data_IF_841686333475
#
_entry.id   IF_841686333475
#
_cell.length_a   1.000
_cell.length_b   1.000
_cell.length_c   1.000
_cell.angle_alpha   90.00
_cell.angle_beta   90.00
_cell.angle_gamma   90.00
#
_symmetry.space_group_name_H-M   'P 1'
#
loop_
_entity.id
_entity.type
_entity.pdbx_description
1 polymer ?
#
# COMPACT_ATOMS: atom_id res chain seq x y z
N UNK A 1 18.61 5.23 -11.58
CA UNK A 1 17.26 5.35 -11.93
C UNK A 1 16.92 3.78 -12.11
N UNK A 2 15.46 3.32 -11.34
CA UNK A 2 15.42 1.68 -11.55
C UNK A 2 14.81 1.63 -13.23
N UNK A 3 15.25 0.41 -13.55
CA UNK A 3 14.80 0.06 -15.06
C UNK A 3 13.35 0.01 -15.01
N UNK A 4 13.08 0.68 -16.11
CA UNK A 4 11.49 0.50 -16.59
C UNK A 4 10.72 -0.39 -17.44
N UNK A 5 9.96 -0.84 -17.14
CA UNK A 5 9.12 -1.54 -18.18
C UNK A 5 8.26 -0.88 -18.86
N UNK A 6 8.30 -0.82 -20.46
CA UNK A 6 7.40 0.42 -20.93
C UNK A 6 6.29 -0.82 -22.36
N UNK A 7 5.43 -0.48 -21.98
CA UNK A 7 4.35 -1.26 -23.12
C UNK A 7 2.98 -0.28 -23.78
N UNK A 8 2.83 -0.17 -24.61
CA UNK A 8 1.66 0.26 -25.18
C UNK A 8 0.65 -0.90 -25.01
N UNK A 9 -0.92 -0.13 -24.56
CA UNK A 9 -1.83 -0.08 -24.42
C UNK A 9 -2.73 -0.22 -25.29
N UNK A 10 -3.29 -0.69 -26.05
CA UNK A 10 -4.65 -0.40 -27.00
C UNK A 10 -5.93 -0.68 -26.55
N UNK A 11 -6.84 0.49 -26.58
CA UNK A 11 -7.83 0.26 -26.27
C UNK A 11 -9.29 1.33 -26.76
N UNK A 12 -10.29 0.42 -27.10
CA UNK A 12 -11.57 1.58 -28.20
C UNK A 12 -11.49 2.88 -27.39
N UNK A 13 -10.81 3.63 -27.00
CA UNK A 13 -10.59 4.92 -26.69
C UNK A 13 -9.20 5.47 -27.15
N UNK A 14 -8.58 4.93 -27.76
CA UNK A 14 -7.03 5.15 -28.12
C UNK A 14 -6.00 3.89 -27.92
N UNK A 15 -4.64 4.38 -27.84
CA UNK A 15 -3.64 4.29 -27.26
C UNK A 15 -2.68 4.85 -26.50
N UNK A 16 -2.32 4.41 -25.25
CA UNK A 16 -1.43 4.67 -24.48
C UNK A 16 0.23 4.12 -24.62
N UNK A 17 0.83 4.74 -23.84
CA UNK A 17 2.33 4.16 -23.52
C UNK A 17 2.40 3.97 -22.02
N UNK A 18 2.43 3.08 -21.45
CA UNK A 18 2.49 2.97 -19.85
C UNK A 18 3.97 2.24 -19.52
N UNK A 19 4.43 2.67 -18.74
CA UNK A 19 5.88 2.04 -17.99
C UNK A 19 5.49 1.62 -16.35
N UNK A 20 6.33 0.72 -15.66
CA UNK A 20 6.52 0.38 -14.62
C UNK A 20 7.64 0.50 -14.05
N UNK A 21 7.76 0.83 -12.59
CA UNK A 21 9.67 0.23 -12.11
C UNK A 21 9.30 -1.16 -12.07
N UNK A 22 10.86 -1.47 -12.51
CA UNK A 22 10.65 -3.04 -12.21
C UNK A 22 12.51 -3.66 -12.79
N UNK A 23 12.03 -4.76 -13.03
CA UNK A 23 13.28 -5.71 -13.43
C UNK A 23 13.89 -5.80 -14.89
N UNK A 24 12.98 -4.95 -15.74
CA UNK A 24 13.37 -5.01 -17.02
C UNK A 24 12.58 -6.16 -17.24
N UNK A 25 11.74 -7.20 -16.67
CA UNK A 25 11.31 -8.18 -17.48
C UNK A 25 9.83 -7.38 -18.47
N UNK A 26 10.08 -7.66 -19.66
CA UNK A 26 8.85 -7.63 -20.50
C UNK A 26 7.26 -7.75 -20.23
N UNK A 27 7.65 -9.71 -19.60
CA UNK A 27 6.42 -10.01 -18.61
C UNK A 27 5.59 -8.97 -17.89
N UNK A 28 6.05 -8.12 -16.81
CA UNK A 28 5.40 -7.00 -15.91
C UNK A 28 5.53 -5.78 -16.57
N UNK A 29 4.09 -5.86 -17.27
CA UNK A 29 3.98 -4.74 -17.71
C UNK A 29 3.00 -3.53 -16.82
N UNK A 30 2.89 -2.08 -17.22
CA UNK A 30 2.22 -1.16 -16.36
C UNK A 30 0.40 -1.40 -16.01
N UNK A 31 0.17 -2.48 -16.86
CA UNK A 31 -1.50 -3.14 -17.31
C UNK A 31 -1.48 -4.29 -17.47
N UNK A 32 -2.23 -4.68 -17.13
CA UNK A 32 -2.90 -6.25 -17.54
C UNK A 32 -4.14 -6.69 -18.15
N UNK A 33 -4.81 -7.69 -18.46
CA UNK A 33 -5.68 -7.69 -19.43
C UNK A 33 -7.31 -7.23 -18.69
N UNK A 34 -6.97 -7.70 -17.38
CA UNK A 34 -8.08 -6.94 -16.65
C UNK A 34 -8.19 -5.56 -16.67
N UNK A 35 -7.61 -4.66 -17.07
CA UNK A 35 -7.39 -3.12 -16.97
C UNK A 35 -7.77 -2.93 -18.40
N UNK A 36 -7.34 -3.69 -19.45
CA UNK A 36 -8.10 -4.01 -20.98
C UNK A 36 -9.61 -3.54 -20.83
N UNK A 37 -9.88 -4.73 -19.88
CA UNK A 37 -11.27 -5.39 -20.23
C UNK A 37 -12.20 -4.29 -19.01
N UNK A 38 -11.63 -3.89 -18.39
CA UNK A 38 -12.16 -3.12 -17.51
C UNK A 38 -12.72 -1.19 -18.57
N UNK A 39 -11.31 -1.23 -19.10
CA UNK A 39 -11.54 0.28 -19.68
C UNK A 39 -12.75 -0.03 -21.07
N UNK A 40 -12.23 -1.47 -21.44
CA UNK A 40 -14.00 -1.08 -23.15
C UNK A 40 -15.01 -1.70 -22.29
N UNK A 41 -15.11 -1.96 -20.88
CA UNK A 41 -16.77 -1.78 -20.18
C UNK A 41 -17.15 -0.53 -19.52
N UNK A 42 -16.20 0.39 -19.54
CA UNK A 42 -16.09 1.49 -18.54
C UNK A 42 -16.76 2.66 -19.71
N UNK A 43 -15.87 2.58 -20.94
CA UNK A 43 -16.60 3.84 -22.11
C UNK A 43 -17.79 3.17 -22.75
N UNK A 44 -18.47 2.07 -22.48
CA UNK A 44 -19.80 1.42 -23.28
C UNK A 44 -20.39 2.12 -21.90
N UNK A 45 -20.06 1.64 -20.60
CA UNK A 45 -21.20 2.08 -19.53
C UNK A 45 -21.29 3.61 -19.34
N UNK A 46 -20.27 4.54 -19.46
CA UNK A 46 -20.12 5.93 -19.50
C UNK A 46 -20.88 6.61 -20.30
N UNK A 47 -20.90 6.51 -22.15
CA UNK A 47 -21.65 6.24 -23.36
C UNK A 47 -23.15 6.23 -22.86
N UNK A 48 -23.37 4.95 -22.16
CA UNK A 48 -25.37 4.77 -21.82
C UNK A 48 -25.70 5.93 -20.41
N UNK A 49 -24.84 6.06 -19.92
CA UNK A 49 -24.96 7.17 -18.96
C UNK A 49 -24.73 8.90 -19.15
N UNK A 50 -24.02 9.07 -20.30
CA UNK A 50 -24.10 10.03 -20.92
C UNK A 50 -23.07 10.91 -20.29
N UNK A 51 -22.88 11.63 -19.35
CA UNK A 51 -21.73 12.31 -18.86
C UNK A 51 -21.56 12.14 -17.42
N UNK A 52 -21.05 10.46 -16.71
CA UNK A 52 -20.94 10.26 -15.78
C UNK A 52 -20.34 10.64 -14.94
N UNK A 53 -20.32 11.22 -13.60
CA UNK A 53 -19.33 11.52 -12.67
C UNK A 53 -18.53 10.07 -12.20
N UNK A 54 -16.88 9.64 -12.39
CA UNK A 54 -16.55 8.56 -12.85
C UNK A 54 -15.79 8.32 -11.38
N UNK A 55 -15.56 7.37 -11.09
CA UNK A 55 -14.43 7.27 -9.74
C UNK A 55 -13.51 5.89 -10.06
N UNK A 56 -12.36 6.28 -10.09
CA UNK A 56 -11.68 4.95 -10.23
C UNK A 56 -10.72 4.82 -9.12
N UNK A 57 -11.19 3.45 -8.98
CA UNK A 57 -10.44 2.64 -7.30
C UNK A 57 -8.88 1.61 -7.20
N UNK A 58 -8.48 2.25 -6.45
CA UNK A 58 -6.82 1.12 -7.13
C UNK A 58 -6.18 0.70 -8.03
N UNK A 59 -6.25 1.93 -9.22
CA UNK A 59 -5.70 1.85 -9.85
C UNK A 59 -4.02 1.42 -9.79
N UNK A 60 -3.05 0.62 -10.63
CA UNK A 60 -1.28 0.64 -10.08
C UNK A 60 -0.53 1.73 -11.17
N UNK A 61 -1.03 2.09 -11.85
CA UNK A 61 0.20 2.86 -12.85
C UNK A 61 -0.63 3.70 -13.44
N UNK A 62 -1.67 3.73 -13.53
CA UNK A 62 -2.38 5.10 -14.53
C UNK A 62 -2.73 3.94 -15.57
N UNK A 63 -3.21 3.01 -15.92
CA UNK A 63 -3.92 2.66 -16.82
C UNK A 63 -5.22 2.83 -16.92
N UNK A 64 -6.20 3.34 -15.46
CA UNK A 64 -7.61 2.96 -16.04
C UNK A 64 -7.69 4.58 -15.71
N UNK A 65 -6.77 5.15 -15.19
CA UNK A 65 -7.21 6.79 -14.85
C UNK A 65 -6.60 7.70 -16.16
N UNK A 66 -5.91 7.11 -16.52
CA UNK A 66 -5.33 7.61 -18.12
C UNK A 66 -6.27 7.60 -19.10
N UNK A 67 -6.56 5.85 -19.59
CA UNK A 67 -7.66 5.34 -20.04
C UNK A 67 -8.95 6.26 -20.21
N UNK A 68 -9.56 6.75 -19.13
CA UNK A 68 -10.62 7.32 -19.00
C UNK A 68 -10.68 8.94 -18.51
N UNK A 69 -9.17 9.71 -18.90
CA UNK A 69 -9.36 10.66 -18.46
C UNK A 69 -10.12 11.75 -19.21
N UNK A 70 -10.54 11.15 -20.59
CA UNK A 70 -11.99 12.48 -21.21
C UNK A 70 -12.70 12.80 -20.73
N UNK A 71 -13.20 11.48 -19.63
CA UNK A 71 -14.08 11.60 -18.64
C UNK A 71 -13.61 12.28 -17.19
N UNK A 72 -12.81 12.88 -16.87
CA UNK A 72 -12.04 13.78 -15.75
C UNK A 72 -12.22 12.77 -14.34
N UNK A 73 -12.12 11.55 -14.59
CA UNK A 73 -12.59 10.59 -13.45
C UNK A 73 -11.73 11.39 -11.80
N UNK A 74 -12.29 10.93 -10.81
CA UNK A 74 -12.21 10.96 -9.42
C UNK A 74 -11.18 10.03 -9.39
N UNK A 75 -10.13 10.04 -8.22
CA UNK A 75 -8.83 9.05 -8.62
C UNK A 75 -8.44 8.31 -6.87
N UNK A 76 -8.92 7.27 -6.59
CA UNK A 76 -8.63 7.12 -5.42
C UNK A 76 -7.89 5.25 -4.93
N UNK A 77 -6.85 5.53 -4.41
CA UNK A 77 -6.14 4.45 -4.07
C UNK A 77 -5.15 4.21 -2.83
N UNK A 78 -5.30 2.76 -2.03
CA UNK A 78 -3.98 3.01 -0.86
C UNK A 78 -2.67 3.03 -1.58
N UNK A 79 -2.32 3.76 -2.31
CA UNK A 79 -0.95 4.00 -2.60
C UNK A 79 -0.17 5.02 -2.65
N UNK A 80 0.75 5.18 -2.14
CA UNK A 80 1.28 6.57 -2.05
C UNK A 80 2.36 6.78 -3.63
N UNK A 81 2.53 5.69 -4.61
CA UNK A 81 3.62 5.30 -5.62
C UNK A 81 2.58 5.56 -6.94
N UNK A 82 1.11 5.66 -6.54
CA UNK A 82 0.28 5.64 -7.79
C UNK A 82 0.31 7.42 -8.36
N UNK A 83 0.75 8.62 -7.58
CA UNK A 83 0.49 10.24 -8.19
C UNK A 83 1.79 10.04 -8.61
N UNK A 84 3.08 9.00 -8.35
CA UNK A 84 4.09 9.67 -9.28
C UNK A 84 4.37 8.69 -10.75
N UNK A 85 3.53 7.23 -10.56
CA UNK A 85 3.70 6.71 -11.73
C UNK A 85 2.51 7.17 -12.62
N UNK A 86 1.48 8.10 -12.19
CA UNK A 86 0.68 8.90 -12.66
C UNK A 86 1.43 10.03 -13.54
N UNK A 87 2.21 10.83 -13.16
CA UNK A 87 2.70 11.66 -13.60
C UNK A 87 3.92 11.49 -14.58
N UNK A 88 4.41 10.14 -14.35
CA UNK A 88 5.51 9.58 -15.20
C UNK A 88 4.80 9.06 -16.61
N UNK A 89 3.35 8.37 -16.63
CA UNK A 89 2.91 7.54 -17.56
C UNK A 89 2.07 8.81 -18.30
N UNK A 90 1.53 9.94 -17.67
CA UNK A 90 1.16 10.97 -18.31
C UNK A 90 2.31 11.80 -18.93
N UNK A 91 3.31 11.93 -18.64
CA UNK A 91 4.24 12.54 -19.61
C UNK A 91 4.94 11.86 -20.65
N UNK A 92 4.11 10.42 -20.94
CA UNK A 92 4.21 9.43 -22.35
C UNK A 92 3.51 9.87 -22.93
N UNK A 93 2.51 10.27 -22.39
CA UNK A 93 0.76 10.43 -23.30
C UNK A 93 0.89 11.87 -23.40
N UNK A 94 1.49 12.80 -23.70
CA UNK A 94 1.21 14.65 -23.88
C UNK A 94 -0.28 14.95 -23.91
N UNK A 95 -1.35 14.01 -24.70
CA UNK A 95 -2.26 14.45 -25.07
C UNK A 95 -3.02 14.46 -24.47
N UNK A 96 -2.78 13.26 -23.37
CA UNK A 96 -4.16 12.73 -22.33
C UNK A 96 -3.40 13.94 -21.22
N UNK A 97 -4.50 14.65 -20.41
CA UNK A 97 -4.71 15.68 -19.12
C UNK A 97 -4.68 14.43 -18.32
N UNK A 98 -4.02 14.09 -17.20
CA UNK A 98 -4.14 13.38 -16.16
C UNK A 98 -5.19 13.78 -14.78
N UNK A 99 -5.46 12.93 -14.27
CA UNK A 99 -6.69 13.31 -12.92
C UNK A 99 -5.41 14.75 -12.34
N UNK A 100 -6.43 15.70 -11.46
CA UNK A 100 -5.32 16.64 -10.59
C UNK A 100 -4.96 16.27 -10.05
N UNK A 101 -5.75 15.04 -9.02
CA UNK A 101 -5.08 15.00 -7.63
C UNK A 101 -5.38 13.01 -7.82
N UNK A 102 -5.00 12.25 -6.72
CA UNK A 102 -5.08 10.90 -6.31
C UNK A 102 -5.64 11.55 -4.97
N UNK A 103 -6.58 10.73 -4.03
CA UNK A 103 -6.88 10.59 -3.19
C UNK A 103 -6.44 9.27 -2.23
N UNK A 104 -6.32 9.05 -0.81
CA UNK A 104 -6.24 8.50 -0.52
C UNK A 104 -7.40 7.72 0.58
N UNK A 105 -7.09 7.05 1.67
CA UNK A 105 -8.52 6.78 2.28
C UNK A 105 -7.80 7.77 3.95
N UNK A 106 -7.47 8.59 3.44
CA UNK A 106 -6.69 9.68 4.84
C UNK A 106 -7.84 11.00 3.92
N UNK A 107 -7.85 11.13 3.38
CA UNK A 107 -8.86 12.10 2.69
C UNK A 107 -9.37 11.87 1.74
N UNK A 108 -10.73 10.82 1.71
CA UNK A 108 -10.82 9.53 0.27
C UNK A 108 -12.32 11.23 -0.17
N UNK A 109 -12.82 10.53 -1.07
CA UNK A 109 -13.02 11.97 -1.98
C UNK A 109 -14.46 11.34 -1.70
N UNK A 110 -15.46 12.20 -1.95
CA UNK A 110 -17.37 12.12 -1.54
C UNK A 110 -17.56 12.03 -2.52
N UNK A 111 -18.80 11.24 -2.81
CA UNK A 111 -19.51 10.88 -4.00
C UNK A 111 -20.99 12.13 -4.03
N UNK A 112 -21.79 11.75 -4.69
CA UNK A 112 -22.49 10.35 -5.32
C UNK A 112 -21.06 10.08 -6.44
N UNK A 113 -20.99 9.07 -6.97
CA UNK A 113 -20.49 8.57 -8.21
C UNK A 113 -21.49 7.67 -9.49
N UNK A 114 -21.52 8.09 -10.45
CA UNK A 114 -22.70 7.13 -11.53
C UNK A 114 -21.77 5.69 -12.02
N UNK A 115 -20.56 6.11 -12.55
CA UNK A 115 -19.40 4.89 -12.63
C UNK A 115 -18.60 4.81 -11.84
N UNK A 116 -18.10 3.57 -11.36
CA UNK A 116 -16.92 3.04 -10.77
C UNK A 116 -16.38 1.91 -11.09
N UNK A 117 -15.27 2.11 -11.49
CA UNK A 117 -14.01 1.53 -11.85
C UNK A 117 -13.10 0.69 -10.84
N UNK A 118 -13.00 -0.69 -10.42
CA UNK A 118 -12.67 -0.75 -9.05
C UNK A 118 -11.76 -1.96 -10.14
N UNK A 119 -10.05 -1.89 -9.89
CA UNK A 119 -9.22 -2.67 -9.65
C UNK A 119 -9.23 -3.46 -8.52
N UNK A 120 -9.73 -5.02 -8.66
CA UNK A 120 -9.80 -5.94 -7.26
C UNK A 120 -8.72 -6.12 -7.00
N UNK A 121 -8.71 -5.82 -5.51
CA UNK A 121 -7.73 -6.20 -4.63
C UNK A 121 -7.83 -7.42 -4.18
N UNK A 122 -6.45 -8.26 -3.89
CA UNK A 122 -5.74 -9.75 -3.40
C UNK A 122 -6.76 -9.93 -2.18
N UNK A 123 -6.74 -9.18 -1.28
CA UNK A 123 -6.99 -9.48 -0.01
C UNK A 123 -8.43 -9.07 -0.17
N UNK A 124 -9.35 -10.45 0.60
CA UNK A 124 -11.01 -10.69 0.47
C UNK A 124 -11.23 -9.39 1.70
N UNK A 125 -10.87 -9.21 2.69
CA UNK A 125 -11.28 -7.73 3.88
C UNK A 125 -11.13 -6.67 3.19
N UNK A 126 -10.03 -6.49 2.29
CA UNK A 126 -9.94 -5.04 1.69
C UNK A 126 -10.85 -5.14 0.63
N UNK A 127 -11.20 -5.90 -0.59
CA UNK A 127 -12.37 -5.96 -1.13
C UNK A 127 -13.87 -5.98 -0.78
N UNK A 128 -14.17 -6.27 0.43
CA UNK A 128 -15.27 -6.22 1.37
C UNK A 128 -15.42 -4.82 1.84
N UNK A 129 -14.21 -4.42 2.12
CA UNK A 129 -14.04 -2.89 2.97
C UNK A 129 -14.65 -1.88 1.56
N UNK A 130 -14.01 -2.12 0.75
CA UNK A 130 -14.48 -1.00 -0.60
C UNK A 130 -15.53 -0.94 -1.25
N UNK A 131 -16.04 -2.29 -0.75
CA UNK A 131 -17.64 -2.91 -1.86
C UNK A 131 -18.58 -2.07 -0.53
N UNK A 132 -18.52 -2.01 0.61
CA UNK A 132 -19.45 -1.37 1.69
C UNK A 132 -18.91 -0.10 1.59
N UNK A 133 -17.82 0.56 1.30
CA UNK A 133 -17.49 2.04 1.34
C UNK A 133 -18.63 2.45 0.09
N UNK A 134 -18.15 1.96 -1.51
CA UNK A 134 -18.73 2.44 -2.40
C UNK A 134 -20.52 2.40 -2.23
N UNK A 135 -20.72 1.54 -1.87
CA UNK A 135 -22.31 1.81 -1.46
C UNK A 135 -22.84 3.01 -0.37
N UNK A 136 -21.69 3.97 -0.16
CA UNK A 136 -22.28 4.99 0.38
C UNK A 136 -21.86 6.22 -0.85
N UNK A 137 -20.72 5.66 -1.35
CA UNK A 137 -20.46 6.94 -2.33
C UNK A 137 -21.25 6.41 -4.07
N UNK A 138 -21.60 5.89 -4.09
CA UNK A 138 -22.22 5.89 -5.60
C UNK A 138 -23.62 6.35 -5.49
N UNK A 139 -24.45 6.28 -6.57
CA UNK A 139 -25.68 6.66 -6.88
C UNK A 139 -26.64 5.55 -6.72
N UNK A 140 -27.79 5.73 -6.26
CA UNK A 140 -28.41 4.43 -6.26
C UNK A 140 -28.90 3.91 -7.35
N UNK A 141 -28.72 4.00 -8.88
CA UNK A 141 -28.81 4.10 -10.44
C UNK A 141 -27.65 3.57 -10.44
N UNK A 142 -26.46 3.73 -9.55
CA UNK A 142 -24.73 3.92 -10.02
C UNK A 142 -24.30 2.58 -10.50
N UNK A 143 -23.62 2.32 -11.52
CA UNK A 143 -22.98 1.41 -11.67
C UNK A 143 -21.11 1.34 -11.36
N UNK A 144 -21.16 -0.34 -10.85
CA UNK A 144 -19.76 -0.29 -10.40
C UNK A 144 -19.40 -1.97 -11.39
N UNK A 145 -18.04 -1.59 -11.99
CA UNK A 145 -17.44 -2.46 -12.90
C UNK A 145 -15.82 -2.60 -11.87
N UNK A 146 -16.22 -4.33 -11.26
CA UNK A 146 -14.65 -4.63 -10.76
C UNK A 146 -14.41 -5.73 -11.49
N UNK A 147 -13.13 -5.65 -11.69
CA UNK A 147 -11.93 -6.15 -12.58
C UNK A 147 -11.06 -6.62 -11.94
N UNK A 148 -10.13 -7.80 -12.32
CA UNK A 148 -8.89 -8.62 -11.86
C UNK A 148 -8.69 -10.06 -12.30
N UNK A 149 -7.33 -9.90 -12.76
CA UNK A 149 -6.58 -11.38 -13.02
C UNK A 149 -7.08 -12.30 -11.99
N UNK A 150 -7.85 -13.08 -13.25
CA UNK A 150 -8.05 -14.72 -12.05
C UNK A 150 -7.75 -15.21 -11.07
N UNK A 151 -6.20 -15.49 -11.39
CA UNK A 151 -4.99 -16.04 -10.56
C UNK A 151 -4.89 -15.09 -9.13
N UNK A 152 -5.65 -13.93 -9.09
CA UNK A 152 -5.09 -12.63 -8.11
C UNK A 152 -6.36 -12.43 -7.61
N UNK A 153 -7.78 -12.89 -7.97
CA UNK A 153 -8.85 -12.66 -6.93
C UNK A 153 -8.72 -13.27 -6.04
N UNK A 154 -9.39 -12.73 -4.65
CA UNK A 154 -9.78 -13.08 -3.64
C UNK A 154 -10.25 -14.64 -3.67
N UNK A 155 -9.73 -15.92 -2.89
CA UNK A 155 -10.75 -17.18 -2.72
C UNK A 155 -12.50 -16.98 -2.61
N UNK A 156 -12.09 -15.86 -1.68
CA UNK A 156 -13.45 -15.47 -1.30
C UNK A 156 -14.48 -14.32 -1.55
N UNK A 157 -13.56 -14.20 -3.04
CA UNK A 157 -14.02 -12.68 -3.54
C UNK A 157 -15.66 -12.96 -4.06
N UNK A 158 -16.35 -14.00 -4.22
CA UNK A 158 -17.65 -14.58 -4.29
C UNK A 158 -18.92 -14.47 -3.50
N UNK A 159 -18.66 -14.98 -2.22
CA UNK A 159 -19.03 -14.50 -0.86
C UNK A 159 -19.36 -12.67 -0.96
N UNK A 160 -17.75 -12.79 -0.72
CA UNK A 160 -17.78 -10.84 -0.32
C UNK A 160 -18.90 -10.03 -1.11
N UNK A 161 -18.59 -10.17 -2.69
CA UNK A 161 -19.91 -9.62 -3.44
C UNK A 161 -20.94 -9.74 -3.29
N UNK A 162 -21.47 -11.06 -3.06
CA UNK A 162 -22.62 -11.32 -2.95
C UNK A 162 -23.13 -11.09 -1.39
N UNK A 163 -22.24 -10.60 -0.17
CA UNK A 163 -22.93 -9.61 1.29
C UNK A 163 -22.63 -8.43 0.54
N UNK A 164 -22.16 -7.93 0.25
CA UNK A 164 -21.65 -6.39 -0.19
C UNK A 164 -22.61 -5.64 -0.82
N UNK A 165 -22.96 -6.40 -2.70
CA UNK A 165 -23.58 -5.43 -3.85
C UNK A 165 -24.43 -6.57 -4.55
N UNK A 166 -25.04 -5.75 -5.20
CA UNK A 166 -26.00 -6.46 -5.97
C UNK A 166 -25.61 -6.98 -7.71
N UNK A 167 -24.91 -7.99 -7.70
CA UNK A 167 -24.13 -8.72 -8.60
C UNK A 167 -25.48 -8.52 -10.09
N UNK A 168 -25.11 -7.92 -11.02
CA UNK A 168 -25.97 -7.92 -11.98
C UNK A 168 -25.72 -9.27 -13.06
N UNK A 169 -24.26 -8.55 -13.24
CA UNK A 169 -23.52 -9.66 -14.42
C UNK A 169 -21.94 -10.07 -14.09
N UNK A 170 -21.59 -11.25 -14.49
CA UNK A 170 -20.41 -11.28 -14.78
C UNK A 170 -19.94 -11.59 -16.46
N UNK A 171 -18.93 -10.84 -16.85
CA UNK A 171 -18.78 -10.91 -17.71
C UNK A 171 -17.56 -12.24 -18.48
N UNK A 172 -18.02 -12.55 -19.79
CA UNK A 172 -16.98 -13.61 -19.94
C UNK A 172 -16.21 -13.07 -20.01
N UNK A 173 -14.99 -14.50 -19.20
CA UNK A 173 -13.81 -14.03 -19.38
C UNK A 173 -12.87 -13.81 -20.24
N UNK A 174 -12.06 -12.96 -20.49
CA UNK A 174 -10.90 -12.41 -21.68
C UNK A 174 -9.59 -12.88 -21.26
N UNK A 175 -8.53 -13.28 -21.98
CA UNK A 175 -7.02 -13.22 -21.67
C UNK A 175 -6.85 -13.82 -19.99
N UNK A 176 -7.63 -14.18 -19.15
CA UNK A 176 -7.70 -14.85 -17.93
C UNK A 176 -8.39 -13.67 -16.93
N UNK A 177 -8.33 -12.77 -17.47
CA UNK A 177 -8.98 -11.50 -16.76
C UNK A 177 -11.13 -11.34 -16.51
N UNK A 178 -10.95 -11.17 -15.84
CA UNK A 178 -12.74 -11.30 -15.23
C UNK A 178 -12.96 -9.21 -15.07
N UNK A 179 -14.52 -9.22 -15.22
CA UNK A 179 -15.02 -8.16 -14.89
C UNK A 179 -16.21 -8.65 -14.21
N UNK A 180 -16.75 -7.55 -13.16
CA UNK A 180 -18.16 -8.08 -12.50
C UNK A 180 -18.61 -6.59 -12.37
N UNK A 181 -20.04 -6.81 -13.50
CA UNK A 181 -21.07 -5.73 -13.05
C UNK A 181 -21.69 -5.87 -12.03
N UNK A 182 -21.64 -4.73 -11.35
CA UNK A 182 -22.78 -4.75 -9.92
C UNK A 182 -23.62 -3.12 -9.71
N UNK A 183 -24.74 -3.58 -9.32
CA UNK A 183 -25.31 -2.32 -8.41
C UNK A 183 -25.12 -1.81 -7.06
N UNK A 184 -25.39 -0.39 -6.65
CA UNK A 184 -24.85 -0.28 -4.91
C UNK A 184 -26.09 -1.42 -4.40
N UNK A 185 -25.53 -1.85 -3.20
CA UNK A 185 -25.97 -3.12 -2.01
C UNK A 185 -26.36 -2.01 -0.70
N UNK A 186 -26.96 -2.64 0.14
CA UNK A 186 -27.35 -1.88 1.33
C UNK A 186 -26.22 -2.46 2.90
N UNK A 187 -25.43 -2.95 1.94
CA UNK A 187 -24.08 -3.36 3.20
C UNK A 187 -23.40 -1.70 3.21
N UNK A 188 -22.66 -1.58 4.73
CA UNK A 188 -22.20 -0.25 4.60
C UNK A 188 -20.44 -1.15 6.15
N UNK A 189 -20.37 0.55 6.28
CA UNK A 189 -18.90 0.29 7.35
C UNK A 189 -19.35 0.29 8.83
N UNK A 190 -20.14 1.04 8.93
CA UNK A 190 -20.51 1.89 10.18
C UNK A 190 -20.47 0.31 11.45
N UNK A 191 -21.81 -0.41 10.93
CA UNK A 191 -21.29 -2.07 11.69
C UNK A 191 -20.34 -2.95 11.66
N UNK A 192 -19.88 -2.82 10.30
CA UNK A 192 -18.98 -3.67 10.36
C UNK A 192 -17.66 -4.20 11.08
N UNK A 193 -17.41 -4.90 11.98
CA UNK A 193 -16.63 -5.68 12.91
C UNK A 193 -15.88 -5.76 12.23
N UNK A 194 -15.62 -6.39 10.87
CA UNK A 194 -14.22 -6.31 10.17
C UNK A 194 -13.42 -4.86 9.96
N UNK A 195 -13.82 -4.06 9.93
CA UNK A 195 -13.23 -2.79 9.85
C UNK A 195 -11.82 -2.26 10.74
N UNK A 196 -11.88 -3.18 12.09
CA UNK A 196 -10.96 -2.61 12.69
C UNK A 196 -10.73 -4.28 13.52
N UNK A 197 -9.32 -4.61 12.84
CA UNK A 197 -9.05 -6.53 13.75
C UNK A 197 -7.48 -5.86 14.09
N UNK A 198 -7.78 -7.39 15.36
CA UNK A 198 -6.07 -7.24 15.63
C UNK A 198 -5.49 -7.83 16.55
N UNK A 199 -4.22 -7.84 17.29
CA UNK A 199 -4.05 -8.43 18.64
C UNK A 199 -3.52 -7.44 19.66
N UNK A 200 -2.93 -8.08 20.13
CA UNK A 200 -2.51 -7.59 21.69
C UNK A 200 -0.83 -7.70 21.42
N UNK A 201 -0.12 -7.11 22.25
CA UNK A 201 1.27 -7.52 22.48
C UNK A 201 1.43 -7.50 23.60
N UNK A 202 1.31 -8.76 23.98
CA UNK A 202 1.88 -9.24 25.33
C UNK A 202 3.18 -9.32 25.48
N UNK A 203 3.88 -9.30 26.74
CA UNK A 203 4.89 -9.71 27.13
C UNK A 203 5.90 -9.14 27.87
N UNK A 204 5.15 -6.87 27.78
CA UNK A 204 6.45 -6.26 28.18
C UNK A 204 5.54 -5.07 29.19
N UNK A 205 6.06 -4.49 29.32
CA UNK A 205 5.07 -2.98 30.46
C UNK A 205 4.30 -2.36 29.52
N UNK A 206 3.02 -3.37 29.24
CA UNK A 206 1.40 -2.39 29.20
C UNK A 206 1.30 -3.49 28.06
N UNK A 207 0.57 -3.81 28.26
CA UNK A 207 -0.53 -4.71 27.30
C UNK A 207 -1.09 -4.17 26.07
N UNK A 208 -0.44 -4.04 25.38
CA UNK A 208 -0.53 -2.45 24.17
C UNK A 208 -1.28 -3.49 22.81
N UNK A 209 -2.92 -2.49 22.67
CA UNK A 209 -3.49 -3.09 21.33
C UNK A 209 -3.29 -2.94 20.55
N UNK A 210 -2.90 -3.61 19.09
CA UNK A 210 -3.04 -3.37 17.70
C UNK A 210 -4.02 -3.62 17.28
N UNK A 211 -4.27 -2.38 16.32
CA UNK A 211 -5.56 -2.39 15.24
C UNK A 211 -5.18 -2.07 14.13
N UNK A 212 -5.45 -2.61 12.73
CA UNK A 212 -5.19 -2.48 11.30
C UNK A 212 -6.57 -2.42 10.57
N UNK A 213 -6.54 -1.60 9.56
CA UNK A 213 -7.53 -1.57 8.62
C UNK A 213 -7.12 -2.76 7.30
N UNK A 214 -7.78 -3.13 7.10
CA UNK A 214 -7.88 -4.31 6.20
C UNK A 214 -7.06 -4.63 4.83
N UNK A 215 -6.74 -3.61 4.38
CA UNK A 215 -5.61 -3.72 3.62
C UNK A 215 -3.93 -3.71 3.93
N UNK A 216 -4.02 -3.82 5.62
CA UNK A 216 -2.67 -3.66 6.22
C UNK A 216 -1.99 -5.15 6.60
N UNK A 217 -0.77 -5.39 6.50
CA UNK A 217 0.25 -6.54 6.59
C UNK A 217 0.36 -6.59 8.02
N UNK A 218 -0.35 -8.05 8.15
CA UNK A 218 -0.19 -8.75 9.02
C UNK A 218 -1.29 -8.53 10.31
N UNK A 219 -2.11 -8.00 9.94
CA UNK A 219 -3.53 -7.31 10.32
C UNK A 219 -3.97 -7.62 11.70
N UNK A 220 -4.13 -9.08 11.64
CA UNK A 220 -4.79 -10.17 12.52
C UNK A 220 -3.96 -10.96 13.47
N UNK A 221 -2.84 -11.32 13.06
CA UNK A 221 -1.52 -11.84 14.30
C UNK A 221 -0.26 -11.30 13.72
N UNK A 222 0.67 -10.73 14.77
CA UNK A 222 1.95 -10.72 14.96
C UNK A 222 2.82 -11.76 14.01
N UNK A 223 3.58 -10.92 12.75
CA UNK A 223 4.48 -11.34 11.92
C UNK A 223 5.49 -11.89 12.45
N UNK A 224 6.01 -13.17 11.88
CA UNK A 224 7.18 -13.66 12.54
C UNK A 224 8.54 -13.22 12.61
N UNK A 225 8.47 -12.23 11.16
CA UNK A 225 9.77 -11.66 11.35
C UNK A 225 10.30 -10.65 12.20
N UNK A 226 8.71 -9.94 12.21
CA UNK A 226 8.51 -8.64 12.93
C UNK A 226 8.58 -9.43 14.45
N UNK A 227 8.50 -10.36 15.28
CA UNK A 227 8.44 -10.73 16.47
C UNK A 227 9.95 -11.01 16.62
N UNK A 228 10.60 -11.35 15.91
CA UNK A 228 11.75 -11.71 15.92
C UNK A 228 12.69 -10.43 16.56
N UNK A 229 12.53 -9.62 15.55
CA UNK A 229 12.89 -8.12 15.85
C UNK A 229 12.59 -6.96 16.78
N UNK A 230 11.40 -7.56 17.60
CA UNK A 230 11.17 -6.98 18.49
C UNK A 230 12.12 -6.94 19.94
N UNK A 231 12.44 -7.09 20.16
CA UNK A 231 13.83 -7.97 21.31
C UNK A 231 14.77 -6.62 21.37
N UNK A 232 14.95 -7.20 19.76
CA UNK A 232 16.61 -5.87 19.48
C UNK A 232 15.92 -4.71 19.27
N UNK A 233 14.68 -4.50 18.77
CA UNK A 233 14.01 -2.52 19.06
C UNK A 233 14.32 -2.15 20.23
N UNK A 234 13.91 -3.03 21.40
CA UNK A 234 14.26 -2.58 22.90
C UNK A 234 15.38 -2.37 23.50
N UNK A 235 16.50 -3.36 22.81
CA UNK A 235 17.34 -3.13 23.47
C UNK A 235 17.84 -1.76 23.09
N UNK A 236 17.94 -1.72 21.03
CA UNK A 236 18.59 -0.48 20.61
C UNK A 236 17.75 0.85 21.30
N UNK A 237 16.63 0.85 21.46
CA UNK A 237 15.70 2.18 22.67
C UNK A 237 16.14 1.99 23.39
N UNK A 238 17.00 1.21 24.38
CA UNK A 238 17.06 1.30 25.77
C UNK A 238 18.05 2.68 26.30
N UNK A 239 19.12 2.45 24.87
CA UNK A 239 20.29 3.32 25.69
C UNK A 239 20.01 4.58 24.54
N UNK A 240 18.76 5.06 23.99
CA UNK A 240 19.05 5.90 23.18
C UNK A 240 18.98 7.23 24.36
N UNK A 241 18.79 8.65 23.26
CA UNK A 241 19.06 10.02 24.31
C UNK A 241 16.98 10.09 24.10
N UNK A 242 16.88 11.22 25.25
CA UNK A 242 15.80 11.91 24.89
C UNK A 242 15.62 12.47 23.89
N UNK A 243 14.84 12.53 23.34
CA UNK A 243 14.37 13.23 21.51
C UNK A 243 14.96 12.38 20.83
N UNK A 244 15.66 11.57 20.92
CA UNK A 244 16.02 10.64 19.74
C UNK A 244 15.26 10.34 18.28
N UNK A 245 15.12 10.62 17.41
CA UNK A 245 14.64 10.21 15.79
C UNK A 245 14.33 9.23 15.60
N UNK A 246 13.03 8.71 15.59
CA UNK A 246 13.01 7.55 15.18
C UNK A 246 12.52 7.09 13.74
N UNK A 247 12.64 6.47 13.14
CA UNK A 247 11.68 6.16 11.82
C UNK A 247 10.97 4.86 11.67
N UNK A 248 9.82 4.53 11.73
CA UNK A 248 9.16 2.77 11.41
C UNK A 248 8.85 3.37 10.01
N UNK A 249 9.78 2.55 9.34
CA UNK A 249 9.67 2.48 7.39
C UNK A 249 8.93 1.58 7.07
N UNK A 250 7.89 1.48 6.20
CA UNK A 250 7.51 0.87 5.57
C UNK A 250 6.30 0.32 7.36
N UNK A 251 5.36 0.93 8.10
CA UNK A 251 5.50 0.99 8.93
C UNK A 251 4.13 -0.36 9.58
N UNK A 252 3.51 -0.68 8.80
CA UNK A 252 1.83 -1.10 8.44
C UNK A 252 1.05 -0.66 9.66
N UNK A 253 0.79 -1.77 10.64
CA UNK A 253 0.34 -1.34 11.78
C UNK A 253 0.92 -0.71 13.18
N UNK A 254 2.20 -0.09 12.83
CA UNK A 254 3.19 0.59 13.28
C UNK A 254 4.02 -0.12 14.51
N UNK A 255 3.53 -1.23 14.49
CA UNK A 255 4.07 -2.74 16.02
C UNK A 255 5.62 -2.65 16.38
N UNK A 256 6.41 -1.94 15.37
CA UNK A 256 7.57 -1.33 15.87
C UNK A 256 7.87 -0.39 16.60
N UNK A 257 7.25 0.72 15.97
CA UNK A 257 7.38 2.00 16.80
C UNK A 257 6.59 2.47 17.58
N UNK A 258 5.54 1.28 17.61
CA UNK A 258 4.33 0.76 18.93
C UNK A 258 5.51 0.69 20.20
N UNK A 259 6.26 -0.50 19.99
CA UNK A 259 7.66 -1.10 20.78
C UNK A 259 8.33 -0.39 21.43
N UNK A 260 9.08 0.63 20.36
CA UNK A 260 9.95 1.91 20.60
C UNK A 260 9.30 2.52 21.81
N UNK A 261 8.29 3.40 21.34
CA UNK A 261 7.70 4.18 22.60
C UNK A 261 7.15 3.50 23.94
N UNK A 262 6.88 1.56 23.92
CA UNK A 262 6.78 1.10 25.26
C UNK A 262 8.24 0.80 26.13
N UNK A 263 9.30 0.99 25.39
CA UNK A 263 10.28 0.85 26.07
C UNK A 263 10.80 2.76 26.62
N UNK A 264 10.74 3.92 25.64
CA UNK A 264 10.96 5.13 25.82
C UNK A 264 10.03 5.89 25.03
N UNK A 265 8.91 6.76 26.03
CA UNK A 265 8.16 7.66 25.69
C UNK A 265 8.52 9.10 24.95
N UNK A 266 10.12 9.35 24.89
CA UNK A 266 10.29 10.93 24.87
C UNK A 266 10.97 10.45 23.32
N UNK A 267 10.53 9.74 22.69
CA UNK A 267 11.33 9.45 21.48
C UNK A 267 10.33 10.35 19.96
N UNK A 268 11.15 10.75 19.06
CA UNK A 268 10.10 11.91 17.98
C UNK A 268 10.16 10.72 16.86
N UNK A 269 9.28 10.37 16.72
CA UNK A 269 8.86 8.96 15.69
C UNK A 269 8.17 9.74 14.72
N UNK A 270 8.69 8.83 13.13
CA UNK A 270 7.85 8.99 12.31
C UNK A 270 7.42 7.80 11.87
N UNK A 271 6.59 7.41 10.98
CA UNK A 271 5.77 6.21 10.50
C UNK A 271 5.85 6.46 8.98
N UNK A 272 6.32 5.88 8.21
CA UNK A 272 6.26 6.01 6.69
C UNK A 272 5.94 4.87 6.12
N UNK A 273 4.62 4.62 5.41
CA UNK A 273 3.95 3.73 4.48
C UNK A 273 3.57 4.31 3.16
N UNK A 274 3.15 3.16 1.86
CA UNK A 274 3.03 3.51 1.01
C UNK A 274 1.35 3.37 0.74
N UNK A 275 0.45 2.48 2.18
CA UNK A 275 -0.44 2.19 2.30
C UNK A 275 -1.23 3.03 3.63
N UNK A 276 -2.42 4.40 2.96
CA UNK A 276 -2.68 5.57 3.62
C UNK A 276 -3.18 4.58 5.07
N UNK A 277 -4.00 3.43 4.56
CA UNK A 277 -4.83 2.31 5.63
C UNK A 277 -3.63 1.87 6.54
N UNK A 278 -2.86 1.52 6.07
CA UNK A 278 -1.14 1.45 7.65
C UNK A 278 -0.88 2.55 7.58
N UNK A 279 -0.98 3.62 7.62
CA UNK A 279 -0.69 4.92 8.39
C UNK A 279 -2.35 5.67 8.90
N UNK A 280 -3.14 5.11 8.79
CA UNK A 280 -4.36 5.61 9.67
C UNK A 280 -4.37 4.63 11.03
N UNK A 281 -3.72 3.41 10.41
CA UNK A 281 -3.67 2.08 11.58
C UNK A 281 -2.35 2.19 12.64
N UNK A 282 -1.22 2.59 12.01
CA UNK A 282 -0.24 3.39 13.11
C UNK A 282 -0.80 4.34 13.69
N UNK A 283 -1.48 5.12 12.99
CA UNK A 283 -1.64 6.54 14.26
C UNK A 283 -3.08 6.14 15.00
N UNK A 284 -3.99 5.60 14.77
CA UNK A 284 -4.82 5.07 15.99
C UNK A 284 -4.19 3.98 16.75
N UNK A 285 -2.97 3.50 16.64
CA UNK A 285 -2.66 2.57 17.54
C UNK A 285 -2.03 3.34 19.04
N UNK A 286 -1.12 4.25 18.20
CA UNK A 286 -0.51 5.17 18.70
C UNK A 286 -1.10 5.62 19.77
N UNK A 287 -2.50 7.16 18.84
CA UNK A 287 -3.16 7.60 19.64
C UNK A 287 -4.14 6.88 21.29
N UNK A 288 -4.29 5.52 20.87
CA UNK A 288 -4.39 4.79 22.19
C UNK A 288 -4.07 4.30 22.93
N UNK A 289 -2.50 4.19 22.74
CA UNK A 289 -1.45 3.43 23.52
C UNK A 289 -0.33 4.69 24.03
N UNK A 290 -0.32 5.62 23.90
CA UNK A 290 0.67 6.74 23.66
C UNK A 290 -0.06 7.84 23.27
N UNK A 291 -1.11 9.10 23.67
CA UNK A 291 -1.58 10.26 23.43
C UNK A 291 -0.69 10.93 23.30
N UNK A 292 -0.01 11.54 24.20
CA UNK A 292 1.28 12.37 24.25
C UNK A 292 2.56 12.20 23.64
N UNK A 293 2.61 11.48 23.06
CA UNK A 293 3.62 10.81 22.21
C UNK A 293 4.07 11.88 20.95
N UNK A 294 5.40 11.95 20.88
CA UNK A 294 5.18 13.11 19.64
C UNK A 294 5.69 12.02 18.37
N UNK A 295 5.02 11.92 18.07
CA UNK A 295 4.77 10.91 16.36
C UNK A 295 4.06 11.40 15.11
N UNK A 296 4.70 12.07 13.88
CA UNK A 296 3.95 12.09 12.60
C UNK A 296 3.82 10.59 11.93
N UNK A 297 2.98 10.90 10.76
CA UNK A 297 2.70 10.10 9.71
C UNK A 297 2.48 10.57 8.54
N UNK A 298 3.33 9.74 7.80
CA UNK A 298 3.73 10.03 6.37
C UNK A 298 2.75 9.06 5.49
N UNK A 299 2.19 9.30 4.74
CA UNK A 299 1.64 8.41 3.29
C UNK A 299 3.11 8.68 2.33
N UNK A 300 3.78 8.01 2.51
CA UNK A 300 5.28 8.28 1.13
C UNK A 300 5.67 6.77 0.64
N UNK A 301 6.38 6.67 -0.81
CA UNK A 301 6.99 5.86 -0.98
C UNK A 301 8.24 5.66 -0.78
N UNK A 302 8.72 4.90 0.71
CA UNK A 302 9.89 4.98 1.37
C UNK A 302 10.52 6.32 1.99
N UNK A 303 11.58 6.70 1.76
CA UNK A 303 12.00 8.19 2.74
C UNK A 303 12.48 8.90 1.51
N UNK A 304 11.47 10.31 1.33
CA UNK A 304 11.76 11.42 0.53
C UNK A 304 12.54 12.37 1.27
N UNK A 305 12.98 13.37 0.42
CA UNK A 305 14.38 13.95 0.99
C UNK A 305 14.42 15.19 1.41
N UNK A 306 13.15 15.59 1.75
CA UNK A 306 12.20 16.38 2.69
C UNK A 306 12.49 15.85 4.29
N UNK A 307 12.60 14.38 4.42
CA UNK A 307 12.26 14.11 5.46
C UNK A 307 13.74 14.53 6.24
N UNK A 308 14.09 14.50 7.53
CA UNK A 308 15.22 14.84 8.19
C UNK A 308 16.14 13.45 8.56
N UNK A 309 17.14 13.11 8.89
CA UNK A 309 17.50 12.39 9.25
C UNK A 309 17.32 11.77 10.70
N UNK A 310 17.95 10.45 10.86
CA UNK A 310 17.39 9.61 12.24
C UNK A 310 18.27 9.42 12.77
N UNK A 311 17.81 8.71 14.02
CA UNK A 311 19.08 8.23 14.57
C UNK A 311 18.94 7.16 14.92
N UNK A 312 17.30 6.37 14.68
CA UNK A 312 17.12 4.69 14.31
C UNK A 312 16.36 4.68 13.44
N UNK A 313 16.78 3.85 12.41
CA UNK A 313 15.69 3.36 11.30
C UNK A 313 14.94 1.97 11.55
N UNK A 314 13.71 1.77 11.91
CA UNK A 314 13.54 0.21 11.83
C UNK A 314 12.44 -0.23 10.39
N UNK A 315 12.72 -1.42 10.08
CA UNK A 315 12.48 -1.67 9.12
C UNK A 315 12.25 -3.28 8.81
N UNK A 316 10.94 -3.89 8.67
CA UNK A 316 10.57 -4.92 8.01
C UNK A 316 9.99 -4.97 6.93
N UNK A 317 10.82 -4.93 4.80
CA UNK A 317 10.21 -4.46 4.16
C UNK A 317 9.64 -5.36 3.58
N UNK A 318 8.50 -4.97 2.46
CA UNK A 318 7.73 -5.91 1.97
C UNK A 318 8.84 -6.70 0.79
N UNK A 319 8.12 -7.92 0.76
CA UNK A 319 8.90 -9.22 -0.12
C UNK A 319 8.08 -9.51 -1.37
N UNK A 320 6.83 -8.87 -1.53
CA UNK A 320 6.12 -8.95 -2.38
C UNK A 320 5.58 -7.59 -2.91
N UNK A 321 5.30 -7.63 -4.22
CA UNK A 321 4.85 -6.01 -4.83
C UNK A 321 3.93 -6.84 -6.27
N UNK A 322 2.62 -6.59 -5.95
CA UNK A 322 1.42 -6.99 -6.70
C UNK A 322 1.54 -8.09 -7.13
N UNK A 323 2.42 -9.57 -6.54
CA UNK A 323 2.60 -10.83 -6.50
C UNK A 323 4.07 -11.29 -7.71
N UNK A 324 4.78 -9.77 -7.78
CA UNK A 324 6.27 -10.57 -7.94
C UNK A 324 6.72 -10.14 -7.11
N UNK A 325 7.99 -11.38 -6.53
CA UNK A 325 9.13 -11.12 -5.91
C UNK A 325 10.22 -10.70 -6.10
N UNK A 326 10.57 -9.40 -5.78
CA UNK A 326 11.69 -8.68 -6.10
C UNK A 326 12.14 -8.27 -4.71
N UNK A 327 13.88 -7.82 -5.17
CA UNK A 327 14.35 -7.30 -3.69
C UNK A 327 14.34 -5.78 -4.44
N UNK A 328 13.73 -5.32 -5.24
CA UNK A 328 14.12 -3.73 -5.77
C UNK A 328 13.73 -2.92 -5.05
N UNK A 329 12.30 -3.10 -4.18
CA UNK A 329 12.08 -2.24 -3.22
C UNK A 329 12.67 -2.18 -1.65
N UNK A 330 13.26 -3.51 -1.20
CA UNK A 330 13.97 -3.48 -0.34
C UNK A 330 15.41 -2.99 -0.70
N UNK A 331 15.73 -2.76 -1.43
CA UNK A 331 17.00 -2.12 -1.83
C UNK A 331 17.13 -0.80 -1.72
N UNK A 332 16.14 -0.08 -2.78
CA UNK A 332 15.65 1.31 -2.93
C UNK A 332 15.78 1.78 -1.14
N UNK A 333 15.08 0.94 -0.30
CA UNK A 333 14.57 1.30 1.24
C UNK A 333 16.12 1.40 2.02
N UNK A 334 17.52 0.27 1.12
CA UNK A 334 18.12 0.33 1.83
C UNK A 334 18.92 1.78 1.81
N UNK A 335 19.09 2.14 0.48
CA UNK A 335 19.73 3.80 -0.12
C UNK A 335 19.33 4.18 0.38
N UNK A 336 17.89 4.72 0.88
CA UNK A 336 17.04 5.92 1.65
C UNK A 336 17.38 5.56 2.88
N UNK A 337 17.55 4.72 3.31
CA UNK A 337 17.88 4.52 4.84
C UNK A 337 19.26 5.13 4.95
N UNK A 338 20.17 5.09 4.25
CA UNK A 338 21.48 4.85 4.42
C UNK A 338 21.99 6.54 4.15
N UNK A 339 20.99 7.46 3.37
CA UNK A 339 21.15 8.47 3.35
C UNK A 339 20.52 9.43 4.17
N UNK A 340 19.73 9.04 4.99
CA UNK A 340 19.16 9.02 6.07
C UNK A 340 19.48 9.33 7.55
N UNK A 341 20.02 8.55 8.02
CA UNK A 341 21.16 8.51 9.04
C UNK A 341 21.45 9.59 9.77
N UNK A 342 21.42 10.03 10.84
CA UNK A 342 22.44 10.70 11.50
C UNK A 342 23.83 10.28 11.84
N UNK A 343 25.10 10.53 11.50
CA UNK A 343 26.53 10.31 12.12
C UNK A 343 25.97 9.36 13.68
N UNK A 344 26.59 8.39 13.46
CA UNK A 344 26.14 7.27 14.77
C UNK A 344 25.03 6.26 14.19
N UNK A 345 23.79 6.99 13.54
CA UNK A 345 22.42 6.64 13.69
C UNK A 345 22.77 5.14 13.21
N UNK A 346 21.75 3.81 13.20
CA UNK A 346 21.53 2.54 12.71
C UNK A 346 20.25 2.14 12.22
N UNK A 347 20.18 1.64 11.02
CA UNK A 347 19.17 1.06 10.59
C UNK A 347 19.18 -0.25 11.46
N UNK A 348 17.87 -0.39 11.70
CA UNK A 348 17.47 -1.78 12.59
C UNK A 348 16.67 -2.65 11.63
N UNK A 349 16.60 -3.98 10.79
CA UNK A 349 15.59 -5.00 9.99
C UNK A 349 15.73 -6.23 10.36
N UNK A 350 15.05 -6.81 9.55
CA UNK A 350 14.59 -7.89 9.41
C UNK A 350 14.08 -8.28 8.07
N UNK A 351 14.79 -9.39 7.77
CA UNK A 351 14.74 -10.11 6.43
C UNK A 351 14.38 -11.08 6.25
N UNK A 352 14.05 -11.54 5.01
CA UNK A 352 13.68 -12.97 4.80
C UNK A 352 15.22 -13.59 4.67
N UNK A 353 15.60 -14.78 5.06
CA UNK A 353 16.85 -15.65 4.96
C UNK A 353 17.13 -16.09 3.64
N UNK A 354 16.71 -16.27 3.32
CA UNK A 354 16.65 -16.67 1.16
C UNK A 354 16.97 -15.43 0.53
N UNK A 355 16.53 -13.78 0.70
CA UNK A 355 17.27 -13.02 0.34
C UNK A 355 18.81 -12.89 0.73
N UNK A 356 19.49 -13.15 1.66
CA UNK A 356 20.82 -12.76 1.48
C UNK A 356 21.16 -11.18 2.05
N UNK A 357 19.97 -10.61 2.50
CA UNK A 357 20.23 -8.51 2.40
C UNK A 357 21.69 -8.44 2.92
N UNK A 358 22.66 -9.49 4.07
CA UNK A 358 23.86 -8.79 3.77
C UNK A 358 24.98 -8.61 3.20
N UNK A 359 24.02 -8.83 1.85
CA UNK A 359 25.09 -8.72 1.13
C UNK A 359 24.84 -7.59 0.08
N UNK A 360 23.73 -6.92 0.21
CA UNK A 360 22.79 -6.05 -0.70
C UNK A 360 23.00 -4.79 0.60
N UNK A 361 23.05 -4.71 2.00
CA UNK A 361 23.49 -3.75 3.06
C UNK A 361 24.91 -3.31 2.59
N UNK A 362 25.77 -4.05 2.60
CA UNK A 362 27.34 -4.05 2.52
C UNK A 362 27.08 -2.70 1.56
N UNK A 363 26.33 -2.71 0.13
CA UNK A 363 26.81 -1.76 -0.79
C UNK A 363 26.23 -0.18 -0.33
N UNK A 364 25.68 -0.26 0.63
CA UNK A 364 25.13 1.45 1.21
C UNK A 364 25.39 1.36 2.59
N UNK A 365 25.84 0.56 3.42
CA UNK A 365 26.54 0.48 4.87
C UNK A 365 27.74 -0.15 5.12
N UNK A 366 28.35 1.15 5.40
CA UNK A 366 30.11 0.94 5.81
C UNK A 366 30.25 -0.63 7.15
N UNK A 367 29.00 -0.50 7.98
CA UNK A 367 28.75 -1.09 8.86
C UNK A 367 27.57 -2.17 8.65
N UNK A 368 27.79 -3.56 8.92
CA UNK A 368 26.69 -4.38 8.83
C UNK A 368 26.69 -5.48 9.97
N UNK A 369 25.81 -5.93 10.43
CA UNK A 369 26.11 -6.86 11.52
C UNK A 369 25.11 -7.86 11.43
N UNK A 370 24.37 -8.89 11.58
CA UNK A 370 23.79 -9.85 12.29
C UNK A 370 23.54 -9.88 13.43
N UNK A 371 22.52 -9.68 14.05
CA UNK A 371 22.03 -9.69 15.59
C UNK A 371 21.03 -11.12 16.27
N UNK A 372 20.83 -11.80 14.85
CA UNK A 372 19.63 -12.67 15.39
C UNK A 372 19.15 -13.49 14.39
N UNK A 373 18.66 -14.81 14.17
CA UNK A 373 18.50 -15.64 12.74
C UNK A 373 17.34 -16.57 13.31
N UNK A 374 16.64 -17.10 12.55
CA UNK A 374 15.48 -17.93 12.81
C UNK A 374 16.22 -18.83 11.19
N UNK A 375 15.15 -20.02 11.38
CA UNK A 375 15.12 -20.88 9.87
C UNK A 375 14.58 -19.76 9.16
N UNK A 376 13.82 -18.90 9.23
CA UNK A 376 12.68 -18.22 8.13
C UNK A 376 13.51 -16.89 8.05
N UNK A 377 13.72 -15.93 9.01
CA UNK A 377 14.42 -14.89 9.45
C UNK A 377 15.90 -14.35 9.65
N UNK A 378 16.53 -13.53 9.04
CA UNK A 378 17.61 -12.68 9.89
C UNK A 378 17.10 -11.55 10.54
N UNK A 379 18.00 -10.80 11.42
CA UNK A 379 17.38 -9.61 11.88
C UNK A 379 19.19 -8.88 11.82
N UNK A 380 19.16 -7.92 11.06
CA UNK A 380 20.19 -7.04 10.65
C UNK A 380 20.62 -5.53 11.56
N UNK A 381 21.75 -5.06 12.29
CA UNK A 381 21.73 -4.15 12.16
C UNK A 381 23.11 -3.23 11.44
N UNK A 382 22.68 -2.38 10.65
CA UNK A 382 23.48 -1.60 9.66
C UNK A 382 23.80 -0.12 9.86
N UNK A 383 24.34 0.94 9.53
CA UNK A 383 25.16 1.91 9.89
C UNK A 383 26.27 2.30 8.98
N UNK A 384 26.32 3.68 9.07
CA UNK A 384 27.96 4.46 9.08
C UNK A 384 28.23 4.57 10.28
N UNK A 385 30.22 4.43 9.49
CA UNK A 385 30.83 4.97 11.15
C UNK A 385 30.98 6.45 11.02
#
# INVERSE_FOLDING_TARGET
MPEMTTAQLDFSGGSLILARPGTGDPTLRAWDAADELLLEEAICAAAALGEPRVLVVDDQFGALSLGLAALSPTVVADSAVLPAALAHNASLNPEVTPPESVFSWINAPEGPFDLVVLRIPRQADYLAWLLRWLNRVMTDSGVLLAGGMIKHLPARSVDVFAEAVRTEQVLPARKKARVIRCTRGAANLADWSATWKGYRLGDRKGDVGIEALPAVFAREKLDIGTRLMLPHVVNEVSTARAGDSVLDLACGNGVLGLAALSERRDLQLVFSDVSSQAVLSARRNVEKAFPDAKAAFSHRDGIESDLGAFDLILLNPPFHEGGVVGDHIALRLFEQASQHLRPGGRLLLVGNRHLGYHRSLRRYFSSVQQLDASPKFVVFRAGNR
#
